data_IF_089406049923
#
_entry.id   IF_089406049923
#
_cell.length_a   1.000
_cell.length_b   1.000
_cell.length_c   1.000
_cell.angle_alpha   90.00
_cell.angle_beta   90.00
_cell.angle_gamma   90.00
#
_symmetry.space_group_name_H-M   'P 1'
#
loop_
_entity.id
_entity.type
_entity.pdbx_description
1 polymer ?
#
# COMPACT_ATOMS: atom_id res chain seq x y z
N UNK A 1 25.66 10.12 -5.22
CA UNK A 1 24.26 10.28 -5.02
C UNK A 1 23.70 10.76 -6.12
N UNK A 2 23.38 9.83 -6.85
CA UNK A 2 22.28 9.91 -8.18
C UNK A 2 20.79 10.77 -7.77
N UNK A 3 20.72 11.23 -8.12
CA UNK A 3 19.25 12.53 -8.56
C UNK A 3 18.16 11.50 -8.65
N UNK A 4 17.25 11.18 -7.01
CA UNK A 4 16.25 10.17 -7.52
C UNK A 4 15.26 11.29 -8.60
N UNK A 5 14.83 10.78 -9.53
CA UNK A 5 13.53 10.83 -10.55
C UNK A 5 12.11 11.26 -9.94
N UNK A 6 11.49 12.34 -10.07
CA UNK A 6 10.29 12.57 -9.29
C UNK A 6 9.47 11.79 -10.26
N UNK A 7 8.37 11.39 -9.21
CA UNK A 7 6.79 10.11 -9.19
C UNK A 7 5.52 11.12 -9.28
N UNK A 8 4.58 10.38 -9.64
CA UNK A 8 3.13 11.61 -9.55
C UNK A 8 3.27 11.10 -7.84
N UNK A 9 2.67 12.03 -7.09
CA UNK A 9 2.24 11.67 -6.06
C UNK A 9 0.78 11.08 -6.06
N UNK A 10 0.49 10.67 -4.63
CA UNK A 10 -0.89 10.08 -4.43
C UNK A 10 -2.19 11.51 -4.04
N UNK A 11 -3.10 10.81 -3.99
CA UNK A 11 -4.14 11.90 -3.97
C UNK A 11 -4.27 11.87 -2.40
N UNK A 12 -4.40 13.62 -1.91
CA UNK A 12 -4.76 13.83 -0.54
C UNK A 12 -3.72 13.40 0.29
N UNK A 13 -4.20 13.28 1.74
CA UNK A 13 -3.25 12.65 2.73
C UNK A 13 -2.24 11.74 2.35
N UNK A 14 -3.04 11.05 1.36
CA UNK A 14 -2.37 9.23 1.05
C UNK A 14 -0.97 9.36 0.59
N UNK A 15 -0.24 10.76 0.32
CA UNK A 15 1.02 11.10 0.03
C UNK A 15 1.72 11.30 1.02
N UNK A 16 0.95 11.52 2.01
CA UNK A 16 1.87 11.92 3.17
C UNK A 16 1.91 10.84 4.20
N UNK A 17 0.99 9.84 3.95
CA UNK A 17 1.63 8.26 4.36
C UNK A 17 2.34 7.46 3.50
N UNK A 18 2.11 7.15 2.22
CA UNK A 18 2.78 7.10 1.02
C UNK A 18 4.72 7.33 1.23
N UNK A 19 5.03 8.49 1.60
CA UNK A 19 6.15 9.26 1.58
C UNK A 19 7.03 8.60 2.65
N UNK A 20 6.05 7.79 3.82
CA UNK A 20 7.20 7.18 5.27
C UNK A 20 7.62 5.87 4.41
N UNK A 21 7.62 5.47 3.60
CA UNK A 21 8.33 4.15 3.02
C UNK A 21 8.78 4.39 2.00
N UNK A 22 9.41 5.58 1.11
CA UNK A 22 10.00 5.46 0.40
C UNK A 22 11.67 5.68 0.38
N UNK A 23 12.01 5.15 1.77
CA UNK A 23 13.77 4.94 2.28
C UNK A 23 13.93 3.03 1.70
N UNK A 24 12.57 2.52 1.99
CA UNK A 24 12.06 1.10 1.65
C UNK A 24 12.13 0.41 0.17
N UNK A 25 11.52 1.38 -0.53
CA UNK A 25 11.50 1.41 -2.16
C UNK A 25 12.63 1.79 -2.95
N UNK A 26 13.46 1.24 -3.35
CA UNK A 26 14.88 1.85 -4.03
C UNK A 26 14.93 2.25 -5.59
N UNK A 27 13.71 1.54 -6.39
CA UNK A 27 13.60 1.91 -7.32
C UNK A 27 12.66 2.80 -7.71
N UNK A 28 12.06 3.67 -8.84
CA UNK A 28 11.30 4.62 -8.88
C UNK A 28 10.21 3.84 -9.51
N UNK A 29 10.07 2.22 -10.06
CA UNK A 29 9.24 2.12 -10.12
C UNK A 29 8.16 1.32 -9.10
N UNK A 30 9.42 1.13 -7.66
CA UNK A 30 8.64 0.19 -6.65
C UNK A 30 8.07 1.77 -5.92
N UNK A 31 8.34 2.65 -6.23
CA UNK A 31 7.80 3.46 -5.30
C UNK A 31 6.48 3.89 -5.82
N UNK A 32 6.32 4.27 -7.31
CA UNK A 32 5.02 4.42 -8.17
C UNK A 32 4.06 3.18 -7.78
N UNK A 33 4.34 1.59 -7.96
CA UNK A 33 3.77 0.86 -7.68
C UNK A 33 3.06 0.59 -6.48
N UNK A 34 3.60 1.19 -5.08
CA UNK A 34 3.63 1.29 -3.84
C UNK A 34 2.24 2.04 -3.64
N UNK A 35 2.66 3.39 -4.29
CA UNK A 35 1.44 4.67 -4.17
C UNK A 35 0.03 3.97 -5.11
N UNK A 36 0.26 3.06 -6.03
CA UNK A 36 -0.90 2.56 -6.70
C UNK A 36 -1.62 1.26 -6.09
N UNK A 37 -0.60 1.14 -5.27
CA UNK A 37 -1.47 0.22 -4.26
C UNK A 37 -2.37 0.37 -3.16
N UNK A 38 -1.39 1.34 -2.89
CA UNK A 38 -2.33 1.99 -1.30
C UNK A 38 -3.50 2.83 -1.64
N UNK A 39 -3.61 3.23 -2.88
CA UNK A 39 -4.58 4.14 -3.88
C UNK A 39 -5.70 2.98 -3.74
N UNK A 40 -5.92 1.94 -3.89
CA UNK A 40 -6.55 0.61 -4.59
C UNK A 40 -6.73 0.17 -3.27
N UNK A 41 -5.91 0.30 -2.15
CA UNK A 41 -6.79 -0.35 -0.93
C UNK A 41 -7.71 0.58 -0.29
N UNK A 42 -7.14 1.91 -0.17
CA UNK A 42 -7.39 2.48 0.66
C UNK A 42 -8.18 4.11 0.16
N UNK A 43 -8.56 4.27 -1.12
CA UNK A 43 -9.56 5.27 -1.93
C UNK A 43 -11.03 4.58 -1.59
N UNK A 44 -11.93 5.53 -1.28
CA UNK A 44 -13.35 4.85 -1.59
C UNK A 44 -13.04 4.41 -2.97
N UNK A 45 -13.54 2.69 -3.64
CA UNK A 45 -13.56 2.11 -4.25
C UNK A 45 -14.27 1.12 -3.96
N UNK A 46 -15.61 0.58 -5.50
CA UNK A 46 -16.93 -0.14 -5.28
C UNK A 46 -16.13 -1.55 -5.09
N UNK A 47 -14.88 -1.66 -5.19
CA UNK A 47 -14.38 -3.19 -5.35
C UNK A 47 -12.80 -2.95 -5.34
N UNK A 48 -12.23 -3.76 -4.23
CA UNK A 48 -11.24 -3.45 -3.69
C UNK A 48 -10.02 -4.76 -3.63
N UNK A 49 -11.05 -6.45 -4.38
CA UNK A 49 -10.49 -7.25 -4.25
C UNK A 49 -9.52 -8.30 -5.06
N UNK A 50 -9.76 -7.78 -5.92
CA UNK A 50 -9.10 -7.83 -7.79
C UNK A 50 -8.20 -7.03 -7.72
N UNK A 51 -7.18 -7.47 -8.50
CA UNK A 51 -6.11 -6.68 -9.02
C UNK A 51 -6.33 -5.37 -9.86
N UNK A 52 -7.34 -5.41 -11.04
CA UNK A 52 -7.89 -4.66 -11.92
C UNK A 52 -8.79 -3.78 -10.91
N UNK A 53 -9.08 -4.00 -9.99
CA UNK A 53 -9.92 -3.00 -9.13
C UNK A 53 -9.30 -2.11 -8.41
N UNK A 54 -7.93 -3.00 -7.65
CA UNK A 54 -6.78 -2.17 -7.21
C UNK A 54 -6.20 -1.13 -8.04
N UNK A 55 -6.23 -1.39 -9.61
CA UNK A 55 -5.46 -0.62 -10.49
C UNK A 55 -6.63 0.51 -11.12
N UNK A 56 -8.11 0.62 -10.59
CA UNK A 56 -8.20 1.17 -10.91
C UNK A 56 -9.46 1.36 -12.66
N UNK A 57 -8.93 -0.41 -13.07
CA UNK A 57 -9.24 -0.61 -14.04
C UNK A 57 -10.37 -1.97 -14.32
N UNK A 58 -11.22 -2.23 -15.58
CA UNK A 58 -11.90 -2.83 -15.90
C UNK A 58 -11.62 -4.37 -15.55
N UNK A 59 -12.59 -4.92 -14.68
CA UNK A 59 -12.23 -6.43 -14.32
C UNK A 59 -12.55 -7.08 -16.03
N UNK A 60 -10.97 -7.93 -15.98
CA UNK A 60 -11.05 -8.02 -17.16
C UNK A 60 -10.46 -7.53 -18.61
N UNK A 61 -11.12 -7.00 -18.86
CA UNK A 61 -11.09 -6.26 -20.41
C UNK A 61 -9.76 -5.39 -19.61
N UNK A 62 -9.66 -4.67 -18.53
CA UNK A 62 -8.47 -3.89 -17.92
C UNK A 62 -7.19 -4.65 -17.62
N UNK A 63 -7.13 -5.70 -18.00
CA UNK A 63 -6.34 -6.49 -17.65
C UNK A 63 -4.57 -6.19 -18.14
N UNK A 64 -4.54 -5.67 -19.48
CA UNK A 64 -3.89 -5.39 -20.39
C UNK A 64 -3.58 -3.83 -20.56
N UNK A 65 -4.28 -2.91 -19.42
CA UNK A 65 -4.09 -1.80 -19.31
C UNK A 65 -2.16 -1.90 -17.92
N UNK A 66 -1.88 -0.30 -18.68
CA UNK A 66 -0.55 0.19 -17.93
C UNK A 66 -0.21 -0.34 -16.54
N UNK A 67 -1.69 -0.05 -16.15
CA UNK A 67 -1.94 0.39 -14.69
C UNK A 67 -2.04 -1.01 -14.21
N UNK A 68 -2.74 -1.87 -14.73
CA UNK A 68 -3.39 -3.35 -14.06
C UNK A 68 -1.51 -4.10 -14.16
N UNK A 69 -0.92 -4.19 -15.05
CA UNK A 69 0.28 -4.96 -15.71
C UNK A 69 1.03 -4.17 -14.85
N UNK A 70 1.28 -3.14 -14.64
CA UNK A 70 2.40 -2.67 -13.08
C UNK A 70 2.08 -2.45 -11.84
N UNK A 71 0.66 -2.81 -11.78
CA UNK A 71 0.66 -3.35 -10.47
C UNK A 71 0.70 -4.80 -10.21
N UNK A 72 0.63 -5.91 -10.96
CA UNK A 72 0.95 -6.99 -11.26
C UNK A 72 2.32 -7.29 -10.53
N UNK A 73 3.07 -6.71 -11.34
CA UNK A 73 4.29 -7.05 -11.84
C UNK A 73 5.40 -5.94 -10.10
N UNK A 74 4.44 -5.30 -9.59
CA UNK A 74 4.85 -4.48 -8.64
C UNK A 74 4.16 -5.75 -7.47
N UNK A 75 3.32 -6.38 -7.67
CA UNK A 75 3.31 -7.64 -6.31
C UNK A 75 3.39 -8.79 -6.53
N UNK A 76 3.94 -9.20 -7.84
CA UNK A 76 4.89 -10.55 -8.01
C UNK A 76 5.89 -11.04 -8.03
N UNK A 77 6.70 -9.76 -8.57
CA UNK A 77 8.02 -9.70 -8.93
C UNK A 77 8.92 -8.35 -8.71
N UNK A 78 8.90 -7.73 -7.94
CA UNK A 78 9.41 -7.14 -7.29
C UNK A 78 9.83 -7.67 -5.42
N UNK A 79 11.14 -7.60 -5.20
CA UNK A 79 11.86 -8.23 -3.92
C UNK A 79 10.94 -7.05 -3.12
N UNK A 80 9.87 -7.33 -2.28
CA UNK A 80 9.81 -6.73 -0.78
C UNK A 80 10.44 -7.04 0.41
N UNK A 81 10.73 -5.97 1.46
CA UNK A 81 10.75 -6.52 2.30
C UNK A 81 9.70 -6.55 3.29
N UNK A 82 8.70 -7.46 3.45
CA UNK A 82 7.24 -7.64 4.13
C UNK A 82 7.55 -7.43 5.25
N UNK A 83 8.42 -7.97 5.85
CA UNK A 83 8.73 -7.57 7.51
C UNK A 83 9.32 -6.41 7.81
N UNK A 84 9.99 -5.67 7.11
CA UNK A 84 9.98 -4.30 7.10
C UNK A 84 9.44 -3.30 6.84
N UNK A 85 8.68 -3.21 6.04
CA UNK A 85 7.74 -2.95 5.26
C UNK A 85 5.86 -2.69 6.50
N UNK A 86 6.05 -3.88 7.38
CA UNK A 86 4.55 -4.36 7.91
C UNK A 86 5.07 -3.74 9.06
N UNK A 87 6.62 -3.55 9.77
CA UNK A 87 7.19 -3.05 10.94
C UNK A 87 6.77 -1.89 10.97
N UNK A 88 7.71 -1.09 10.02
CA UNK A 88 7.08 0.55 9.50
C UNK A 88 5.58 0.85 10.21
N UNK A 89 4.72 -0.18 9.23
CA UNK A 89 3.61 0.34 9.02
C UNK A 89 2.91 0.54 10.65
N UNK A 90 3.44 -0.81 11.93
CA UNK A 90 3.04 -0.73 13.04
C UNK A 90 3.82 0.49 13.13
N UNK A 91 4.50 0.73 13.48
CA UNK A 91 5.38 2.28 14.10
C UNK A 91 4.18 3.70 13.48
N UNK A 92 3.92 3.43 12.55
CA UNK A 92 3.18 4.85 12.09
C UNK A 92 1.67 4.44 12.75
N UNK A 93 1.22 3.58 12.56
CA UNK A 93 -0.12 3.03 13.50
C UNK A 93 0.08 3.69 15.00
N UNK A 94 1.54 2.92 15.48
CA UNK A 94 1.63 3.45 17.03
C UNK A 94 2.04 4.80 17.55
N UNK A 95 2.07 5.84 16.19
CA UNK A 95 2.41 7.03 16.51
C UNK A 95 1.81 8.14 16.20
N UNK A 96 0.61 7.62 15.34
CA UNK A 96 -0.75 8.39 15.54
C UNK A 96 -1.62 8.46 16.45
N UNK A 97 -1.62 9.26 17.07
CA UNK A 97 -3.18 9.44 18.60
C UNK A 97 -4.69 8.81 18.20
N UNK A 98 -4.73 8.91 16.83
CA UNK A 98 -6.30 8.25 16.48
C UNK A 98 -6.05 6.77 16.22
N UNK A 99 -5.12 6.43 16.24
CA UNK A 99 -4.72 4.67 15.60
C UNK A 99 -3.63 3.73 16.74
N UNK A 100 -3.32 5.09 17.51
CA UNK A 100 -2.16 4.75 18.83
C UNK A 100 -2.85 3.57 19.81
N UNK A 101 -2.44 2.81 20.51
CA UNK A 101 -2.90 1.67 21.27
C UNK A 101 -3.48 2.96 22.72
N UNK A 102 -4.40 2.77 23.00
CA UNK A 102 -4.93 3.58 24.27
C UNK A 102 -3.98 2.34 25.19
N UNK A 103 -3.58 3.09 26.76
CA UNK A 103 -3.17 2.33 27.83
C UNK A 103 -4.25 1.67 28.70
N UNK A 104 -5.50 2.17 28.92
CA UNK A 104 -6.84 1.47 28.98
C UNK A 104 -7.76 1.08 28.21
N UNK A 105 -7.34 0.70 27.01
CA UNK A 105 -8.03 0.12 25.92
C UNK A 105 -6.91 -1.13 26.05
N UNK A 106 -8.47 -2.50 25.93
CA UNK A 106 -8.26 -3.84 25.81
C UNK A 106 -8.60 -4.59 24.48
N UNK A 107 -8.04 -4.12 23.19
CA UNK A 107 -8.87 -4.92 22.03
C UNK A 107 -8.57 -6.36 21.70
N UNK A 108 -9.29 -7.42 22.61
CA UNK A 108 -9.08 -9.00 22.07
C UNK A 108 -9.58 -9.01 20.61
N UNK A 109 -8.70 -9.73 19.52
CA UNK A 109 -8.86 -10.69 18.89
C UNK A 109 -8.51 -11.85 18.63
N UNK A 110 -9.63 -12.21 18.92
CA UNK A 110 -9.66 -14.29 18.30
C UNK A 110 -10.44 -14.75 17.21
N UNK A 111 -9.45 -15.12 16.68
CA UNK A 111 -9.83 -15.67 15.09
C UNK A 111 -9.53 -17.29 15.11
N UNK A 112 -9.44 -18.17 16.47
CA UNK A 112 -9.57 -19.19 16.66
C UNK A 112 -10.33 -19.65 16.95
N UNK A 113 -11.68 -19.35 16.56
CA UNK A 113 -13.05 -20.12 16.54
C UNK A 113 -12.66 -21.82 15.68
N UNK A 114 -12.99 -22.74 16.40
CA UNK A 114 -12.87 -24.35 16.06
C UNK A 114 -13.05 -24.24 14.57
N UNK A 115 -12.41 -24.99 14.05
CA UNK A 115 -12.80 -25.87 12.60
C UNK A 115 -13.60 -27.11 13.37
#
# INVERSE_FOLDING_TARGET
>A
MTRKLPISPSPGPLEGYATRFNDLFRARAQREGFRRYLEGLLLPAERNKTLMALANTEPVAGAQRKEAQGLQWFLSEFTWAPEETNARRIELLASESKTAPDEHGVLVIDEHGDR
#
